data_IF_847810810680
#
_entry.id   IF_847810810680
#
_cell.length_a   1.000
_cell.length_b   1.000
_cell.length_c   1.000
_cell.angle_alpha   90.00
_cell.angle_beta   90.00
_cell.angle_gamma   90.00
#
_symmetry.space_group_name_H-M   'P 1'
#
loop_
_entity.id
_entity.type
_entity.pdbx_description
1 polymer ?
#
# COMPACT_ATOMS: atom_id res chain seq x y z
N UNK A 1 29.00 9.89 14.00
CA UNK A 1 28.11 9.71 12.42
C UNK A 1 27.18 8.16 12.43
N UNK A 2 26.49 8.17 12.75
CA UNK A 2 25.01 7.18 13.05
C UNK A 2 23.97 7.73 11.69
N UNK A 3 24.10 7.18 10.83
CA UNK A 3 23.91 7.15 9.58
C UNK A 3 22.96 5.60 9.60
N UNK A 4 22.11 4.95 9.31
CA UNK A 4 20.93 5.13 8.19
C UNK A 4 19.34 5.11 8.91
N UNK A 5 18.72 6.24 8.96
CA UNK A 5 17.26 5.87 8.58
C UNK A 5 16.97 5.62 7.10
N UNK A 6 16.92 4.66 6.87
CA UNK A 6 16.37 4.40 5.36
C UNK A 6 14.99 4.67 5.40
N UNK A 7 14.26 5.67 5.11
CA UNK A 7 12.85 5.80 5.07
C UNK A 7 13.05 5.66 3.56
N UNK A 8 12.76 4.43 3.43
CA UNK A 8 12.13 3.77 1.87
C UNK A 8 10.10 4.87 1.45
N UNK A 9 10.81 6.29 1.92
CA UNK A 9 9.96 6.61 0.85
C UNK A 9 9.34 6.12 -0.56
N UNK A 10 8.98 5.33 -0.83
CA UNK A 10 8.43 4.99 -2.07
C UNK A 10 8.12 6.50 -2.82
N UNK A 11 8.29 6.82 -3.72
CA UNK A 11 7.68 7.81 -4.20
C UNK A 11 6.73 7.21 -4.80
N UNK A 12 5.55 7.16 -4.64
CA UNK A 12 4.00 6.98 -4.86
C UNK A 12 3.96 7.81 -6.22
N UNK A 13 3.99 7.23 -7.41
CA UNK A 13 3.43 7.98 -8.71
C UNK A 13 2.03 8.25 -8.41
N UNK A 14 1.71 9.37 -8.73
CA UNK A 14 0.27 9.77 -8.28
C UNK A 14 -0.70 9.09 -9.15
N UNK A 15 -0.72 7.95 -10.01
CA UNK A 15 -1.44 6.77 -10.24
C UNK A 15 -1.10 5.31 -10.01
N UNK A 16 -0.12 4.93 -9.11
CA UNK A 16 -0.44 3.48 -8.33
C UNK A 16 -1.96 3.77 -7.58
N UNK A 17 -2.66 2.18 -7.61
CA UNK A 17 -3.54 2.18 -6.60
C UNK A 17 -3.43 2.26 -4.83
N UNK A 18 -3.72 2.58 -4.20
CA UNK A 18 -3.84 2.66 -2.68
C UNK A 18 -4.04 0.96 -2.50
N UNK A 19 -3.01 0.02 -2.08
CA UNK A 19 -3.28 -0.73 -1.82
C UNK A 19 -4.03 -1.43 -0.49
N UNK A 20 -4.94 -0.61 -0.16
CA UNK A 20 -5.71 -0.71 1.22
C UNK A 20 -5.85 -2.24 1.76
N UNK A 21 -6.54 -3.05 1.02
CA UNK A 21 -7.27 -4.64 0.99
C UNK A 21 -5.95 -5.50 1.18
N UNK A 22 -4.84 -5.20 0.85
CA UNK A 22 -3.65 -6.04 0.94
C UNK A 22 -3.39 -5.83 2.23
N UNK A 23 -3.16 -4.66 3.17
CA UNK A 23 -2.90 -4.58 4.62
C UNK A 23 -3.66 -5.13 5.08
N UNK A 24 -5.36 -5.08 5.17
CA UNK A 24 -6.70 -5.62 5.69
C UNK A 24 -5.97 -7.12 5.72
N UNK A 25 -6.07 -8.00 4.58
CA UNK A 25 -6.00 -9.41 4.61
C UNK A 25 -4.82 -9.69 5.58
N UNK A 26 -3.75 -9.00 5.99
CA UNK A 26 -2.70 -9.12 6.96
C UNK A 26 -2.96 -8.60 8.23
N UNK A 27 -3.45 -7.54 8.63
CA UNK A 27 -3.49 -7.12 10.16
C UNK A 27 -4.71 -7.93 10.45
N UNK A 28 -4.93 -7.83 11.82
CA UNK A 28 -6.30 -8.55 12.49
C UNK A 28 -6.58 -7.55 13.76
N UNK A 29 -7.83 -7.66 14.65
CA UNK A 29 -8.45 -6.61 15.21
C UNK A 29 -9.14 -5.13 14.78
N UNK A 30 -8.84 -3.87 15.46
CA UNK A 30 -9.05 -2.65 15.28
C UNK A 30 -8.79 -1.91 13.78
N UNK A 31 -7.24 -2.57 13.34
CA UNK A 31 -6.84 -1.75 12.50
C UNK A 31 -7.32 -2.81 10.90
N UNK A 32 -7.89 -4.18 11.13
CA UNK A 32 -8.73 -4.62 10.13
C UNK A 32 -9.76 -3.97 9.97
N UNK A 33 -10.91 -3.32 11.21
CA UNK A 33 -11.76 -3.03 11.09
C UNK A 33 -11.69 -1.48 10.20
N UNK A 34 -10.75 -0.91 10.67
CA UNK A 34 -10.07 0.63 9.86
C UNK A 34 -10.20 0.39 8.66
N UNK A 35 -9.95 -0.42 8.04
CA UNK A 35 -9.37 -0.44 6.82
C UNK A 35 -10.32 -1.02 5.88
N UNK A 36 -11.20 -2.32 6.31
CA UNK A 36 -11.85 -2.92 5.73
C UNK A 36 -13.49 -0.97 5.23
N UNK A 37 -13.17 -0.39 6.90
CA UNK A 37 -14.30 0.66 6.75
C UNK A 37 -13.46 1.93 5.30
N UNK A 38 -12.35 2.16 5.37
CA UNK A 38 -11.77 2.83 4.40
C UNK A 38 -11.56 2.45 3.07
N UNK A 39 -11.79 1.03 2.74
CA UNK A 39 -11.80 0.34 1.31
C UNK A 39 -13.14 0.85 0.90
N UNK A 40 -14.71 0.79 1.32
CA UNK A 40 -15.80 1.33 1.21
C UNK A 40 -15.94 2.59 1.55
N UNK A 41 -14.93 3.48 1.53
CA UNK A 41 -15.61 4.73 1.46
C UNK A 41 -15.10 5.62 0.22
N UNK A 42 -16.17 6.06 -0.43
CA UNK A 42 -15.93 6.81 -1.50
C UNK A 42 -15.84 8.52 -1.33
N UNK A 43 -16.20 8.79 -0.19
CA UNK A 43 -15.94 10.31 0.41
C UNK A 43 -14.65 10.84 0.15
N UNK A 44 -13.79 10.52 0.97
CA UNK A 44 -12.33 10.84 1.58
C UNK A 44 -11.52 10.87 0.48
N UNK A 45 -10.67 12.02 0.57
CA UNK A 45 -9.73 12.45 -0.68
C UNK A 45 -8.40 11.05 -0.46
N UNK A 46 -8.23 10.58 -2.04
CA UNK A 46 -7.14 9.88 -1.89
C UNK A 46 -5.57 9.98 -1.06
N UNK A 47 -5.23 11.11 -0.78
CA UNK A 47 -4.36 11.57 -0.14
C UNK A 47 -4.61 11.45 1.53
N UNK A 48 -6.12 11.54 1.83
CA UNK A 48 -6.29 11.48 3.44
C UNK A 48 -6.26 9.95 3.79
N UNK A 49 -6.61 9.35 2.43
CA UNK A 49 -6.92 7.70 2.49
C UNK A 49 -5.23 7.06 2.63
N UNK A 50 -4.35 7.77 1.88
CA UNK A 50 -2.74 7.10 2.01
C UNK A 50 -2.25 7.52 3.07
N UNK A 51 -2.51 8.62 3.80
CA UNK A 51 -2.14 9.05 5.21
C UNK A 51 -2.82 7.80 6.04
N UNK A 52 -4.13 7.78 6.48
CA UNK A 52 -4.38 7.00 7.56
C UNK A 52 -4.05 5.61 6.93
N UNK A 53 -3.48 4.85 5.82
CA UNK A 53 -3.08 3.67 5.59
C UNK A 53 -1.70 3.73 6.19
N UNK A 54 -0.55 4.75 5.63
CA UNK A 54 0.57 5.16 6.15
C UNK A 54 0.64 5.13 7.48
N UNK A 55 -0.51 5.49 8.58
CA UNK A 55 -0.45 5.77 10.02
C UNK A 55 -0.68 4.41 10.27
N UNK A 56 -1.37 3.31 10.11
CA UNK A 56 -2.20 2.15 10.09
C UNK A 56 -1.20 1.07 10.02
N UNK A 57 -0.38 1.23 8.91
CA UNK A 57 0.94 0.76 8.91
C UNK A 57 2.40 0.50 8.96
N UNK A 58 2.45 2.07 9.78
CA UNK A 58 3.52 2.17 10.81
C UNK A 58 3.65 1.82 12.26
N UNK A 59 1.90 1.43 12.78
CA UNK A 59 1.75 1.13 14.29
C UNK A 59 2.00 -0.46 14.17
N UNK A 60 1.86 -0.87 13.01
CA UNK A 60 1.55 -2.77 12.89
C UNK A 60 3.40 -3.24 12.95
N UNK A 61 3.55 -4.31 13.46
CA UNK A 61 4.77 -5.03 13.52
C UNK A 61 5.67 -5.01 12.49
N UNK A 62 6.99 -4.71 12.72
CA UNK A 62 8.06 -4.76 11.74
C UNK A 62 7.77 -6.19 10.41
N UNK A 63 7.22 -7.18 10.76
CA UNK A 63 7.38 -8.36 10.08
C UNK A 63 6.13 -8.24 9.09
N UNK A 64 4.96 -7.23 9.42
CA UNK A 64 3.76 -7.13 9.02
C UNK A 64 4.27 -5.87 7.97
N UNK A 65 4.85 -4.87 8.39
CA UNK A 65 5.14 -4.16 7.33
C UNK A 65 6.12 -4.19 5.96
N UNK A 66 6.99 -5.50 6.33
CA UNK A 66 7.44 -5.97 5.07
C UNK A 66 7.06 -6.97 4.73
N UNK A 67 6.09 -7.49 5.04
CA UNK A 67 4.88 -8.73 4.34
C UNK A 67 4.17 -7.60 3.32
N UNK A 68 4.05 -6.92 3.81
CA UNK A 68 2.94 -5.75 2.88
C UNK A 68 3.61 -4.98 1.77
N UNK A 69 4.84 -4.58 2.07
CA UNK A 69 5.66 -4.03 0.83
C UNK A 69 6.05 -5.27 -0.05
N UNK A 70 5.91 -7.04 0.76
CA UNK A 70 6.43 -7.83 -0.54
C UNK A 70 5.27 -7.84 -1.42
N UNK A 71 3.84 -7.56 -0.70
CA UNK A 71 2.65 -8.08 -1.61
C UNK A 71 2.54 -7.06 -2.24
N UNK A 72 2.52 -5.69 -2.33
CA UNK A 72 2.53 -4.60 -2.79
C UNK A 72 3.66 -4.32 -4.33
N UNK A 73 4.68 -4.99 -3.96
CA UNK A 73 6.37 -4.87 -4.98
C UNK A 73 5.69 -6.27 -5.99
N UNK A 74 5.11 -6.87 -5.56
CA UNK A 74 4.29 -8.36 -6.43
C UNK A 74 3.05 -7.65 -7.64
N UNK A 75 2.25 -6.91 -6.61
CA UNK A 75 0.86 -6.44 -7.19
C UNK A 75 1.42 -5.28 -8.44
N UNK A 76 2.82 -4.88 -8.16
CA UNK A 76 2.79 -3.60 -8.99
C UNK A 76 3.67 -4.10 -10.32
N UNK A 77 4.38 -5.70 -9.81
CA UNK A 77 5.19 -6.05 -11.25
C UNK A 77 3.90 -6.63 -11.94
N UNK A 78 3.32 -7.30 -11.54
CA UNK A 78 2.05 -8.11 -12.10
C UNK A 78 1.17 -6.58 -13.38
N UNK A 79 0.71 -5.63 -12.23
CA UNK A 79 0.33 -4.76 -12.81
C UNK A 79 1.49 -4.16 -14.53
N UNK A 80 2.24 -3.52 -13.79
CA UNK A 80 3.34 -3.70 -14.80
C UNK A 80 3.53 -4.29 -16.18
N UNK A 81 3.58 -5.63 -15.63
CA UNK A 81 3.86 -6.35 -16.99
C UNK A 81 2.45 -6.59 -18.02
N UNK A 82 1.37 -6.58 -17.38
CA UNK A 82 -0.11 -6.32 -18.07
C UNK A 82 -0.24 -5.23 -18.78
N UNK A 83 0.57 -3.68 -18.25
CA UNK A 83 0.43 -2.67 -18.84
C UNK A 83 0.96 -3.02 -20.29
N UNK A 84 2.47 -3.43 -20.25
CA UNK A 84 3.43 -3.54 -20.96
C UNK A 84 2.90 -4.56 -22.34
N UNK A 85 1.74 -5.82 -21.65
CA UNK A 85 1.86 -6.27 -23.27
C UNK A 85 0.31 -6.22 -23.52
N UNK A 86 -0.21 -5.06 -23.17
CA UNK A 86 -1.52 -3.98 -24.04
C UNK A 86 -0.91 -3.58 -24.73
N UNK A 87 0.29 -2.74 -24.20
CA UNK A 87 0.87 -1.92 -25.29
C UNK A 87 1.38 -2.28 -26.11
N UNK A 88 2.25 -3.66 -26.15
CA UNK A 88 2.21 -4.11 -27.13
C UNK A 88 1.83 -4.64 -28.24
N UNK A 89 0.38 -4.78 -27.78
CA UNK A 89 -0.52 -5.05 -28.91
C UNK A 89 -1.57 -3.98 -29.84
N UNK A 90 -1.20 -2.99 -28.98
CA UNK A 90 -1.62 -1.59 -29.84
C UNK A 90 -0.92 -0.81 -30.82
#
# INVERSE_FOLDING_TARGET
YLLFLLSLVSFSQAGSPLYIEELEDIVRGYDHHLLDTMDDDKWTTRSELKLQLDEILARQSPATQDLYARIVKDKERRREAKNNYWVSES
#
